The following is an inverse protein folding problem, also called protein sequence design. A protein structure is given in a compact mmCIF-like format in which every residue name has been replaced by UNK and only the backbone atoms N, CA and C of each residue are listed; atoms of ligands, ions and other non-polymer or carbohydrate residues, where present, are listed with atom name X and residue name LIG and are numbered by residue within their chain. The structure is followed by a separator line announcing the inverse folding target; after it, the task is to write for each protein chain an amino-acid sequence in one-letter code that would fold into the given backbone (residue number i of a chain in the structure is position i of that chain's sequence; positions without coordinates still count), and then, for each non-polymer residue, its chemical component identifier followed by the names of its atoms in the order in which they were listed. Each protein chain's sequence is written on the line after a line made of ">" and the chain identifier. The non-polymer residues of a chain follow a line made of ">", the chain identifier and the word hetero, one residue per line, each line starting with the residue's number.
data_IF_231741395851
#
_entry.id   IF_231741395851
#
_cell.length_a   1.000
_cell.length_b   1.000
_cell.length_c   1.000
_cell.angle_alpha   90.00
_cell.angle_beta   90.00
_cell.angle_gamma   90.00
#
_symmetry.space_group_name_H-M   'P 1'
#
loop_
_entity.id
_entity.type
_entity.pdbx_description
1 polymer ?
#
# COMPACT_ATOMS: atom_id res chain seq x y z
N UNK A 1 10.58 12.83 -31.06
CA UNK A 1 9.54 13.20 -29.83
C UNK A 1 8.69 12.04 -29.64
N UNK A 2 8.60 11.28 -28.65
CA UNK A 2 8.16 10.75 -27.81
C UNK A 2 6.87 10.32 -28.45
N UNK A 3 6.27 8.97 -28.39
CA UNK A 3 4.67 9.07 -28.19
C UNK A 3 3.53 9.44 -27.41
N UNK A 4 3.23 10.32 -27.35
CA UNK A 4 2.05 10.71 -26.22
C UNK A 4 1.29 9.85 -26.20
N UNK A 5 1.15 9.32 -24.66
CA UNK A 5 0.26 8.46 -24.46
C UNK A 5 -0.87 9.21 -23.35
N UNK A 6 -2.14 8.44 -23.37
CA UNK A 6 -3.33 8.96 -22.33
C UNK A 6 -2.43 8.68 -20.96
N UNK A 7 -2.27 9.66 -20.13
CA UNK A 7 -2.27 9.36 -18.53
C UNK A 7 -3.25 10.06 -17.61
N UNK A 8 -3.38 9.00 -16.38
CA UNK A 8 -4.28 9.73 -15.60
C UNK A 8 -3.65 9.80 -14.05
N UNK A 9 -3.72 10.39 -13.18
CA UNK A 9 -3.17 10.77 -11.79
C UNK A 9 -3.40 11.56 -11.11
N UNK A 10 -3.32 11.30 -9.88
CA UNK A 10 -3.02 11.84 -8.39
C UNK A 10 -2.65 13.39 -9.03
N UNK A 11 -3.46 14.89 -8.47
CA UNK A 11 -2.51 16.10 -8.51
C UNK A 11 -0.98 16.01 -7.83
N UNK A 12 -1.08 15.19 -6.27
CA UNK A 12 0.45 15.10 -5.55
C UNK A 12 1.37 14.52 -6.67
N UNK A 13 1.29 14.00 -7.93
CA UNK A 13 2.19 12.90 -8.72
C UNK A 13 3.11 13.86 -8.97
N UNK A 14 2.95 15.44 -9.45
CA UNK A 14 3.84 15.87 -9.86
C UNK A 14 4.89 17.31 -8.61
N UNK A 15 4.08 16.67 -7.41
CA UNK A 15 4.66 17.48 -6.37
C UNK A 15 6.23 16.88 -5.84
N UNK A 16 6.29 15.27 -6.66
CA UNK A 16 7.03 14.57 -5.51
C UNK A 16 8.77 14.43 -6.22
N UNK A 17 9.69 14.84 -5.33
CA UNK A 17 10.80 14.59 -5.45
C UNK A 17 11.63 13.93 -5.08
N UNK A 18 12.52 13.26 -5.13
CA UNK A 18 13.38 12.52 -4.17
C UNK A 18 14.20 13.42 -3.49
N UNK A 19 14.14 13.54 -1.88
CA UNK A 19 14.57 14.27 -0.82
C UNK A 19 16.28 13.92 -0.79
N UNK A 20 16.62 12.77 -1.25
CA UNK A 20 17.90 11.97 -1.09
C UNK A 20 18.76 11.94 -0.05
N UNK A 21 19.61 12.53 0.36
CA UNK A 21 20.53 11.98 1.88
C UNK A 21 19.68 12.56 2.74
N UNK A 22 18.54 13.58 2.70
CA UNK A 22 17.77 13.98 3.90
C UNK A 22 16.49 12.74 3.95
N UNK A 23 16.23 11.87 3.12
CA UNK A 23 15.73 10.14 3.55
C UNK A 23 15.62 9.79 4.45
N UNK A 24 14.97 10.18 5.60
CA UNK A 24 15.21 8.92 6.90
C UNK A 24 15.01 7.66 6.94
N UNK A 25 14.46 7.14 5.89
CA UNK A 25 14.09 5.75 5.43
C UNK A 25 14.17 5.46 4.01
N UNK A 26 15.41 5.18 3.47
CA UNK A 26 15.64 4.86 2.18
C UNK A 26 15.59 3.99 1.65
N UNK A 27 15.30 4.15 0.58
CA UNK A 27 14.50 3.04 -0.33
C UNK A 27 16.10 2.12 -0.70
N UNK A 28 17.39 2.97 -1.09
CA UNK A 28 18.81 2.17 -0.86
C UNK A 28 19.26 1.53 0.01
N UNK A 29 18.30 1.15 1.20
CA UNK A 29 18.43 0.38 2.49
C UNK A 29 17.29 -0.64 2.57
N UNK A 30 17.94 -2.20 2.60
CA UNK A 30 16.80 -2.78 3.49
C UNK A 30 15.85 -3.60 2.57
N UNK A 31 15.77 -3.84 1.33
CA UNK A 31 15.68 -4.57 0.43
C UNK A 31 16.54 -5.02 -0.92
N UNK A 32 16.27 -5.58 -1.15
CA UNK A 32 17.18 -6.17 -2.62
C UNK A 32 16.88 -5.17 -3.54
N UNK A 33 18.07 -4.84 -4.41
CA UNK A 33 17.83 -3.87 -6.04
C UNK A 33 18.26 -4.18 -6.93
N UNK A 34 17.55 -4.30 -8.02
CA UNK A 34 17.30 -5.47 -9.21
C UNK A 34 17.53 -4.24 -10.51
N UNK A 35 18.42 -4.42 -11.05
CA UNK A 35 18.95 -3.78 -12.25
C UNK A 35 18.42 -4.48 -14.18
N UNK A 36 17.63 -3.84 -14.45
CA UNK A 36 17.34 -3.94 -15.74
C UNK A 36 18.57 -4.41 -16.85
N UNK A 37 18.13 -5.34 -17.90
CA UNK A 37 19.50 -5.60 -19.07
C UNK A 37 19.96 -4.50 -19.43
N UNK A 38 19.22 -3.31 -20.05
CA UNK A 38 19.70 -2.01 -20.66
C UNK A 38 20.92 -1.39 -19.48
N UNK A 39 20.52 -1.13 -18.36
CA UNK A 39 20.91 -0.38 -17.29
C UNK A 39 22.61 -1.52 -16.88
N UNK A 40 21.85 -2.65 -16.66
CA UNK A 40 23.10 -3.41 -16.58
C UNK A 40 24.65 -3.90 -17.26
N UNK A 41 24.05 -3.84 -18.97
CA UNK A 41 24.91 -3.61 -20.04
C UNK A 41 25.39 -2.04 -20.00
N UNK A 42 24.83 -1.42 -19.80
CA UNK A 42 25.30 0.31 -19.60
C UNK A 42 26.40 0.83 -18.74
N UNK A 43 26.13 -0.33 -17.58
CA UNK A 43 27.64 -0.04 -16.94
C UNK A 43 29.22 -0.81 -17.07
N UNK A 44 29.13 -1.81 -17.51
CA UNK A 44 30.08 -2.52 -18.33
C UNK A 44 31.17 -1.90 -19.20
N UNK A 45 29.59 -0.60 -19.85
CA UNK A 45 30.41 0.76 -20.71
C UNK A 45 30.55 1.98 -20.57
N UNK A 46 30.28 1.97 -18.96
CA UNK A 46 30.60 3.35 -18.31
C UNK A 46 32.13 3.69 -18.58
N UNK A 47 32.71 5.18 -18.91
CA UNK A 47 34.06 5.57 -19.11
C UNK A 47 34.82 5.80 -17.93
N UNK A 48 33.77 6.55 -16.80
CA UNK A 48 34.41 6.45 -15.72
C UNK A 48 34.56 5.40 -15.14
N UNK A 49 36.33 5.11 -14.74
CA UNK A 49 37.24 4.44 -14.25
C UNK A 49 36.41 3.51 -12.63
N UNK A 50 36.18 4.40 -11.99
CA UNK A 50 35.76 4.34 -10.59
C UNK A 50 34.65 4.01 -10.54
N UNK A 51 33.53 4.14 -11.10
CA UNK A 51 31.79 3.72 -11.51
C UNK A 51 32.52 2.69 -11.72
N UNK A 52 33.08 2.46 -12.88
CA UNK A 52 33.47 1.38 -13.60
C UNK A 52 33.66 -0.27 -12.81
N UNK A 53 34.92 0.26 -11.56
CA UNK A 53 35.37 -0.31 -10.77
C UNK A 53 34.08 -1.11 -9.78
N UNK A 54 33.60 0.11 -9.47
CA UNK A 54 32.43 -0.16 -8.56
C UNK A 54 31.40 -0.77 -9.16
N UNK A 55 30.66 -0.94 -9.76
CA UNK A 55 29.73 -1.60 -10.86
C UNK A 55 30.17 -3.15 -10.96
N UNK A 56 31.65 -3.37 -11.28
CA UNK A 56 32.57 -4.75 -11.37
C UNK A 56 32.39 -5.27 -10.10
N UNK A 57 32.30 -4.88 -9.05
CA UNK A 57 32.48 -5.08 -7.67
C UNK A 57 31.06 -5.69 -7.07
N UNK A 58 29.98 -4.76 -7.33
CA UNK A 58 29.00 -4.64 -6.75
C UNK A 58 27.52 -5.05 -7.20
N UNK A 59 27.84 -5.53 -8.82
CA UNK A 59 26.68 -5.28 -9.62
C UNK A 59 26.88 -7.37 -10.56
N UNK A 60 25.84 -7.76 -9.93
CA UNK A 60 25.74 -9.06 -10.42
C UNK A 60 25.21 -9.98 -11.31
N UNK A 61 24.75 -10.98 -12.26
CA UNK A 61 24.02 -11.30 -13.07
C UNK A 61 22.91 -12.11 -11.74
N UNK A 62 21.72 -12.18 -12.12
CA UNK A 62 20.37 -12.73 -11.07
C UNK A 62 20.11 -14.01 -12.33
N UNK A 63 20.63 -15.20 -11.45
CA UNK A 63 20.66 -16.10 -12.81
C UNK A 63 19.23 -16.89 -12.59
N UNK A 64 18.23 -16.61 -11.40
CA UNK A 64 16.86 -16.62 -10.97
C UNK A 64 15.99 -15.30 -11.65
N UNK A 65 16.55 -14.88 -13.01
CA UNK A 65 15.95 -13.61 -13.18
C UNK A 65 14.68 -14.03 -14.53
N UNK A 66 13.54 -13.46 -13.65
CA UNK A 66 12.32 -13.60 -14.37
C UNK A 66 11.67 -12.83 -15.62
N UNK A 67 12.75 -11.42 -15.86
CA UNK A 67 12.33 -10.45 -16.83
C UNK A 67 13.58 -9.59 -16.81
N UNK A 68 13.68 -9.29 -18.00
CA UNK A 68 15.16 -8.68 -18.44
C UNK A 68 15.28 -7.60 -18.22
N UNK A 69 13.92 -7.02 -18.26
CA UNK A 69 13.63 -5.69 -18.38
C UNK A 69 13.54 -5.04 -16.77
N UNK A 70 13.52 -6.17 -15.60
CA UNK A 70 13.38 -5.57 -14.82
C UNK A 70 14.55 -5.93 -13.43
N UNK A 71 14.94 -7.54 -13.84
CA UNK A 71 15.58 -8.34 -12.79
C UNK A 71 17.14 -8.87 -13.13
N UNK A 72 17.13 -8.73 -14.31
CA UNK A 72 18.39 -8.99 -15.29
C UNK A 72 19.79 -9.56 -14.24
N UNK A 73 19.86 -8.19 -13.28
CA UNK A 73 21.05 -8.14 -12.29
C UNK A 73 21.03 -7.60 -10.78
N UNK A 74 21.40 -7.76 -9.93
CA UNK A 74 21.84 -7.32 -8.69
C UNK A 74 22.23 -6.81 -8.29
N UNK A 75 22.28 -5.19 -7.39
CA UNK A 75 23.25 -5.15 -6.39
C UNK A 75 23.68 -5.85 -5.23
N UNK A 76 24.85 -6.47 -5.02
CA UNK A 76 25.66 -6.81 -3.73
C UNK A 76 25.38 -5.60 -2.63
N UNK A 77 24.41 -5.54 -1.71
CA UNK A 77 24.34 -5.22 -0.85
C UNK A 77 25.23 -5.23 0.34
N UNK A 78 25.95 -4.46 0.86
CA UNK A 78 26.14 -4.56 2.18
C UNK A 78 26.35 -5.00 3.25
N UNK A 79 27.19 -5.77 4.39
CA UNK A 79 26.22 -6.53 5.29
C UNK A 79 25.16 -6.22 6.28
N UNK A 80 24.98 -4.46 6.53
CA UNK A 80 23.99 -3.73 6.59
C UNK A 80 22.99 -3.41 5.86
N UNK A 81 22.66 -4.27 4.68
CA UNK A 81 21.54 -4.06 3.65
C UNK A 81 21.78 -2.68 2.89
N UNK A 82 22.66 -1.89 3.22
CA UNK A 82 23.31 -0.21 2.57
C UNK A 82 23.71 -0.98 1.43
N UNK A 83 22.94 -0.21 -0.09
CA UNK A 83 23.54 0.12 -1.24
C UNK A 83 25.15 0.53 -1.28
N UNK A 84 25.71 -0.01 -2.04
CA UNK A 84 27.16 0.25 -1.80
C UNK A 84 27.61 1.38 -2.37
N UNK A 85 26.02 1.71 -3.55
CA UNK A 85 26.36 3.38 -4.37
C UNK A 85 26.16 4.39 -3.56
N UNK A 86 25.64 4.16 -2.46
CA UNK A 86 25.41 5.87 -1.28
C UNK A 86 26.52 6.19 -0.50
N UNK A 87 26.80 7.41 -1.02
CA UNK A 87 28.11 8.18 -0.43
C UNK A 87 27.24 8.30 1.19
N UNK A 88 28.31 8.99 2.26
CA UNK A 88 28.41 9.04 3.73
C UNK A 88 26.82 10.07 3.84
N UNK A 89 26.93 10.69 3.05
CA UNK A 89 25.89 11.72 2.94
C UNK A 89 24.42 11.36 2.83
N UNK A 90 24.26 9.79 2.41
CA UNK A 90 23.23 8.80 1.72
C UNK A 90 22.65 9.73 0.07
N UNK A 91 23.50 10.32 -0.24
CA UNK A 91 23.47 10.20 -2.09
C UNK A 91 23.67 9.21 -2.59
N UNK A 92 22.60 8.99 -4.24
CA UNK A 92 23.22 7.67 -4.91
C UNK A 92 24.44 8.95 -6.21
N UNK A 93 25.51 8.02 -5.73
CA UNK A 93 26.91 8.31 -6.45
C UNK A 93 27.07 8.21 -7.69
N UNK A 94 25.67 7.04 -8.33
CA UNK A 94 25.51 7.10 -9.60
C UNK A 94 24.50 8.17 -10.25
N UNK A 95 23.67 8.31 -9.58
CA UNK A 95 22.76 9.55 -9.79
C UNK A 95 23.75 10.72 -9.99
N UNK A 96 24.58 10.73 -8.81
CA UNK A 96 25.54 12.31 -8.83
C UNK A 96 27.01 12.61 -10.16
N UNK A 97 27.01 11.18 -10.53
CA UNK A 97 28.43 11.48 -11.20
C UNK A 97 28.04 10.80 -12.50
N UNK A 98 26.82 10.06 -12.70
CA UNK A 98 26.54 9.46 -13.59
C UNK A 98 25.03 10.21 -14.56
N UNK A 99 24.35 10.88 -13.62
CA UNK A 99 23.22 11.25 -14.42
C UNK A 99 21.90 9.98 -14.13
N UNK A 100 20.64 10.87 -14.29
CA UNK A 100 19.65 9.71 -13.82
C UNK A 100 19.11 8.79 -14.61
N UNK A 101 19.16 9.05 -16.45
CA UNK A 101 19.74 7.59 -17.28
C UNK A 101 20.50 6.71 -16.73
N UNK A 102 21.32 6.68 -15.84
CA UNK A 102 22.47 5.39 -15.11
C UNK A 102 21.27 4.89 -14.59
N UNK A 103 20.69 5.44 -14.08
CA UNK A 103 19.72 4.66 -12.67
C UNK A 103 19.03 3.26 -12.92
N UNK A 104 18.80 2.68 -12.64
CA UNK A 104 17.80 0.67 -13.45
C UNK A 104 16.11 1.54 -13.46
N UNK A 105 15.73 0.72 -13.41
CA UNK A 105 14.24 0.67 -13.80
C UNK A 105 13.84 0.79 -12.09
N UNK A 106 13.94 -0.29 -11.40
CA UNK A 106 13.86 0.01 -10.26
C UNK A 106 13.65 1.40 -9.37
N UNK A 107 15.18 2.18 -9.59
CA UNK A 107 15.71 3.05 -9.10
C UNK A 107 15.21 4.08 -9.83
N UNK A 108 15.04 4.05 -10.98
CA UNK A 108 13.76 5.50 -11.42
C UNK A 108 12.20 5.75 -11.18
N UNK A 109 11.83 4.31 -10.98
CA UNK A 109 10.45 3.75 -10.96
C UNK A 109 9.90 4.27 -9.60
N UNK A 110 10.46 3.62 -8.22
CA UNK A 110 10.37 3.36 -7.53
C UNK A 110 10.28 5.25 -6.44
N UNK A 111 9.71 6.04 -5.59
CA UNK A 111 8.47 5.44 -5.47
C UNK A 111 6.62 5.37 -6.41
N UNK A 112 7.17 5.57 -7.77
CA UNK A 112 6.22 6.02 -8.75
C UNK A 112 5.64 4.44 -9.10
N UNK A 113 4.11 4.37 -8.73
CA UNK A 113 3.83 3.53 -9.48
C UNK A 113 3.31 3.43 -11.13
N UNK A 114 3.55 2.79 -12.34
CA UNK A 114 3.04 2.74 -13.59
C UNK A 114 1.85 1.80 -13.73
N UNK A 115 0.79 1.55 -14.16
CA UNK A 115 -0.46 0.88 -13.89
C UNK A 115 -1.03 1.19 -16.04
N UNK A 116 -1.24 0.19 -16.56
CA UNK A 116 -2.05 0.35 -17.68
C UNK A 116 -3.54 -0.26 -17.96
N UNK A 117 -4.21 0.67 -18.59
CA UNK A 117 -5.86 0.03 -17.93
C UNK A 117 -6.85 0.56 -19.03
N UNK A 118 -6.68 -0.26 -20.23
CA UNK A 118 -7.11 0.06 -21.47
C UNK A 118 -6.62 0.91 -22.40
N UNK A 119 -5.53 1.29 -22.40
CA UNK A 119 -4.26 1.75 -23.16
C UNK A 119 -3.89 2.99 -22.28
N UNK A 120 -4.47 3.40 -21.22
CA UNK A 120 -4.57 4.46 -20.58
C UNK A 120 -3.47 4.11 -19.15
N UNK A 121 -2.26 5.07 -19.31
CA UNK A 121 -1.53 4.79 -18.19
C UNK A 121 -1.87 5.21 -16.66
N UNK A 122 -2.08 4.80 -15.67
CA UNK A 122 -2.53 5.28 -13.98
C UNK A 122 -0.95 5.38 -13.90
N UNK A 123 -0.81 6.55 -13.14
CA UNK A 123 0.70 7.19 -12.36
C UNK A 123 0.09 7.66 -11.47
N UNK A 124 1.13 6.68 -9.73
CA UNK A 124 0.68 7.12 -8.36
C UNK A 124 1.68 7.37 -7.90
N UNK A 125 2.11 7.11 -6.57
CA UNK A 125 3.13 7.12 -5.82
C UNK A 125 2.37 6.16 -4.80
N UNK A 126 3.56 5.21 -4.00
CA UNK A 126 3.84 4.29 -3.06
C UNK A 126 4.02 4.91 -2.06
N UNK A 127 3.36 4.83 -0.63
CA UNK A 127 3.08 5.32 0.52
C UNK A 127 4.71 4.41 1.79
N UNK A 128 5.50 3.61 1.20
CA UNK A 128 6.43 2.63 2.09
C UNK A 128 7.83 4.33 1.50
N UNK A 129 7.66 5.05 0.51
CA UNK A 129 8.60 6.28 0.52
C UNK A 129 7.86 7.16 1.90
N UNK A 130 8.91 7.98 2.25
CA UNK A 130 8.54 8.72 3.31
C UNK A 130 8.21 10.23 2.74
N UNK A 131 8.76 10.81 1.79
CA UNK A 131 8.24 11.60 0.80
C UNK A 131 7.14 11.85 0.50
N UNK A 132 6.94 10.43 -0.50
CA UNK A 132 5.29 10.13 -1.02
C UNK A 132 4.73 10.45 0.07
N UNK A 133 4.51 9.35 1.38
CA UNK A 133 3.71 9.53 2.01
C UNK A 133 3.35 11.06 2.76
N UNK A 134 4.36 11.80 2.94
CA UNK A 134 4.01 13.41 3.67
C UNK A 134 3.50 13.91 2.51
N UNK A 135 3.90 13.58 1.09
CA UNK A 135 2.76 14.70 0.31
C UNK A 135 1.39 14.11 0.00
N UNK A 136 1.47 13.26 0.11
CA UNK A 136 -0.26 12.54 -0.03
C UNK A 136 -1.21 12.46 1.34
N UNK A 137 -0.46 11.71 1.92
CA UNK A 137 -1.24 11.69 3.38
C UNK A 137 -1.75 12.88 4.15
N UNK A 138 -0.64 14.04 4.34
CA UNK A 138 -0.98 14.90 4.76
C UNK A 138 -2.01 16.12 3.91
N UNK A 139 -2.74 15.92 2.79
CA UNK A 139 -3.20 16.72 2.25
C UNK A 139 -4.91 16.49 2.43
N UNK A 140 -4.84 17.73 3.52
CA UNK A 140 -6.50 18.00 3.89
C UNK A 140 -7.65 18.22 2.84
N UNK A 141 -7.60 18.40 1.49
CA UNK A 141 -8.32 18.86 0.83
C UNK A 141 -8.68 16.87 -0.35
N UNK A 142 -8.40 16.12 -0.04
CA UNK A 142 -8.15 14.65 -0.19
C UNK A 142 -7.42 14.63 -1.51
N UNK A 143 -7.69 13.36 -2.50
CA UNK A 143 -7.00 12.82 -3.62
C UNK A 143 -7.68 13.39 -4.97
N UNK A 144 -7.38 14.07 -5.67
CA UNK A 144 -7.92 14.70 -6.91
C UNK A 144 -6.96 14.22 -8.00
N UNK A 145 -7.91 13.84 -9.37
CA UNK A 145 -7.19 13.18 -10.35
C UNK A 145 -7.24 13.90 -11.36
N UNK A 146 -6.33 13.90 -12.47
CA UNK A 146 -6.22 15.01 -13.72
C UNK A 146 -5.74 13.97 -14.45
N UNK A 147 -6.11 13.97 -16.19
CA UNK A 147 -5.85 13.82 -16.94
C UNK A 147 -5.16 14.71 -17.64
N UNK A 148 -4.05 13.89 -18.38
CA UNK A 148 -3.02 14.84 -19.55
C UNK A 148 -3.00 13.80 -20.60
N UNK A 149 -2.07 13.74 -21.71
CA UNK A 149 -1.08 13.66 -22.64
C UNK A 149 0.24 13.77 -22.77
N UNK A 150 0.70 12.88 -22.08
CA UNK A 150 2.50 13.26 -22.03
C UNK A 150 3.29 11.67 -22.67
N UNK A 151 4.61 12.22 -22.79
CA UNK A 151 5.69 11.09 -23.28
C UNK A 151 6.10 10.68 -21.94
N UNK A 152 5.48 9.52 -21.63
CA UNK A 152 6.37 8.56 -20.53
C UNK A 152 7.33 8.09 -20.85
N UNK A 153 8.29 8.14 -19.61
CA UNK A 153 9.79 8.37 -19.51
C UNK A 153 10.21 6.78 -19.10
N UNK A 154 11.56 6.11 -18.82
CA UNK A 154 11.88 5.08 -18.32
C UNK A 154 10.58 4.46 -17.18
N UNK A 155 9.82 3.28 -17.47
CA UNK A 155 9.07 3.20 -16.39
C UNK A 155 8.93 1.64 -16.62
N UNK A 156 8.43 0.85 -15.58
CA UNK A 156 7.88 -0.23 -15.12
C UNK A 156 6.55 -0.93 -14.52
N UNK A 157 5.80 -1.38 -15.70
CA UNK A 157 4.56 -1.25 -15.55
C UNK A 157 4.43 -2.30 -14.56
N UNK A 158 3.81 -2.03 -13.13
CA UNK A 158 2.81 -2.71 -11.85
C UNK A 158 1.95 -3.55 -12.50
N UNK A 159 0.67 -3.19 -13.25
CA UNK A 159 -0.02 -3.73 -13.51
C UNK A 159 -0.94 -3.55 -15.33
N UNK A 160 -1.60 -4.73 -16.04
CA UNK A 160 -2.00 -4.45 -16.95
C UNK A 160 -3.60 -4.85 -16.90
N UNK A 161 -4.42 -4.25 -17.61
CA UNK A 161 -5.98 -4.71 -17.36
C UNK A 161 -6.58 -4.58 -19.06
N UNK A 162 -6.90 -4.51 -19.89
CA UNK A 162 -7.55 -4.50 -21.26
C UNK A 162 -9.55 -5.42 -21.07
N UNK A 163 -9.99 -4.34 -20.36
CA UNK A 163 -11.79 -4.73 -20.01
C UNK A 163 -12.31 -5.17 -21.29
N UNK A 164 -11.85 -4.92 -22.65
CA UNK A 164 -12.52 -4.82 -23.59
C UNK A 164 -11.84 -6.69 -24.49
N UNK A 165 -10.67 -7.11 -23.75
CA UNK A 165 -10.46 -8.17 -23.94
C UNK A 165 -11.85 -9.16 -23.76
N UNK A 166 -11.37 -10.44 -24.78
CA UNK A 166 -11.50 -11.54 -25.11
C UNK A 166 -12.41 -12.45 -23.70
N UNK A 167 -11.05 -12.49 -22.78
CA UNK A 167 -10.97 -13.65 -21.59
C UNK A 167 -11.75 -12.52 -20.20
N UNK A 168 -11.93 -11.16 -20.33
CA UNK A 168 -12.98 -11.01 -19.26
C UNK A 168 -14.22 -10.98 -19.49
N UNK A 169 -15.01 -10.98 -20.79
CA UNK A 169 -16.12 -10.35 -20.95
C UNK A 169 -17.35 -10.72 -20.07
N UNK A 170 -17.08 -12.15 -19.57
CA UNK A 170 -17.57 -12.06 -18.60
C UNK A 170 -17.56 -12.70 -17.16
N UNK A 171 -16.27 -11.40 -16.85
CA UNK A 171 -15.93 -11.17 -15.32
C UNK A 171 -16.53 -10.40 -14.74
N UNK A 172 -16.37 -10.01 -13.78
CA UNK A 172 -16.55 -8.22 -12.81
C UNK A 172 -15.40 -7.66 -13.79
N UNK A 173 -14.08 -7.88 -13.82
CA UNK A 173 -12.82 -6.83 -13.97
C UNK A 173 -13.31 -6.29 -15.68
N UNK A 174 -14.67 -6.93 -16.39
CA UNK A 174 -14.91 -6.10 -17.69
C UNK A 174 -15.55 -4.30 -16.98
N UNK A 175 -16.04 -4.46 -15.90
CA UNK A 175 -16.72 -3.07 -15.29
C UNK A 175 -15.27 -2.95 -14.32
N UNK A 176 -13.92 -2.86 -14.15
CA UNK A 176 -12.78 -2.60 -13.19
C UNK A 176 -12.75 -1.31 -13.01
N UNK A 177 -13.26 -0.36 -13.97
CA UNK A 177 -13.66 1.30 -13.99
C UNK A 177 -14.44 1.55 -13.55
N UNK A 178 -15.58 1.55 -13.36
CA UNK A 178 -17.02 1.43 -12.72
C UNK A 178 -17.24 1.23 -11.39
N UNK A 179 -16.67 -0.05 -11.04
CA UNK A 179 -16.31 -0.80 -9.98
C UNK A 179 -15.38 0.55 -9.39
N UNK A 180 -14.08 0.61 -9.77
CA UNK A 180 -13.70 1.34 -8.73
C UNK A 180 -13.82 2.59 -8.61
N UNK A 181 -14.56 3.52 -9.81
CA UNK A 181 -15.19 4.95 -9.19
C UNK A 181 -16.60 4.80 -8.06
N UNK A 182 -16.65 3.65 -7.77
CA UNK A 182 -18.06 3.89 -6.76
C UNK A 182 -16.62 3.70 -5.47
N UNK A 183 -15.91 2.53 -5.69
CA UNK A 183 -15.40 2.43 -4.33
C UNK A 183 -14.19 3.21 -3.89
N UNK A 184 -14.09 4.40 -4.84
CA UNK A 184 -13.24 6.01 -4.28
C UNK A 184 -14.28 6.76 -3.92
N UNK A 185 -15.31 6.65 -4.79
CA UNK A 185 -16.65 7.64 -4.68
C UNK A 185 -17.07 7.67 -2.74
N UNK A 186 -17.36 6.41 -2.49
CA UNK A 186 -17.77 5.57 -0.98
C UNK A 186 -16.78 5.92 -0.12
N UNK A 187 -15.58 5.74 -0.65
CA UNK A 187 -13.95 6.24 0.94
C UNK A 187 -14.07 7.62 0.63
N UNK A 188 -14.38 8.38 -0.52
CA UNK A 188 -14.27 10.07 -0.18
C UNK A 188 -15.59 10.84 0.35
N UNK A 189 -16.50 9.81 0.63
CA UNK A 189 -17.82 10.37 0.87
C UNK A 189 -18.03 11.08 2.36
N UNK A 190 -17.62 12.32 2.13
CA UNK A 190 -17.07 12.92 3.72
C UNK A 190 -18.61 13.47 4.58
N UNK A 191 -19.67 12.67 3.87
CA UNK A 191 -20.73 13.27 4.66
C UNK A 191 -21.41 12.00 5.67
N UNK A 192 -20.50 10.87 5.66
CA UNK A 192 -20.55 9.54 6.81
C UNK A 192 -19.10 9.87 6.83
N UNK A 193 -19.23 8.69 8.38
CA UNK A 193 -17.77 9.13 9.27
C UNK A 193 -17.12 7.65 8.12
N UNK A 194 -15.38 7.66 8.43
CA UNK A 194 -14.90 6.73 7.97
C UNK A 194 -15.26 5.38 8.31
N UNK A 195 -15.32 4.94 9.00
CA UNK A 195 -15.67 3.67 9.54
C UNK A 195 -17.57 3.55 8.87
N UNK A 196 -18.46 4.02 8.64
CA UNK A 196 -19.37 3.96 7.57
C UNK A 196 -18.90 3.81 6.14
N UNK A 197 -18.30 4.51 5.64
CA UNK A 197 -17.88 4.53 4.39
C UNK A 197 -17.29 2.89 4.15
N UNK A 198 -16.12 2.54 5.22
CA UNK A 198 -15.57 1.17 4.49
C UNK A 198 -16.59 0.34 4.83
N UNK A 199 -17.67 0.66 5.72
CA UNK A 199 -19.12 -0.53 5.68
C UNK A 199 -19.57 -0.47 4.39
N UNK A 200 -20.04 0.73 4.21
CA UNK A 200 -20.66 0.97 2.29
C UNK A 200 -19.62 0.51 1.37
N UNK A 201 -18.46 0.19 1.43
CA UNK A 201 -17.29 -0.37 0.72
C UNK A 201 -17.97 -1.81 0.58
N UNK A 202 -17.58 -2.48 1.59
CA UNK A 202 -17.76 -3.81 1.93
C UNK A 202 -19.65 -4.12 1.52
N UNK A 203 -20.47 -3.77 1.66
CA UNK A 203 -21.58 -3.75 1.48
C UNK A 203 -21.65 -3.70 -0.12
N UNK A 204 -21.22 -2.57 -0.81
CA UNK A 204 -20.63 -2.77 -2.16
C UNK A 204 -20.14 -3.71 -2.86
N UNK A 205 -19.69 -4.01 -2.56
CA UNK A 205 -18.54 -5.37 -2.70
C UNK A 205 -19.25 -6.60 -2.65
N UNK A 206 -19.80 -7.16 -1.52
CA UNK A 206 -20.63 -8.42 -1.25
C UNK A 206 -21.77 -8.57 -2.28
N UNK A 207 -22.73 -7.11 -2.26
CA UNK A 207 -23.21 -6.85 -3.12
C UNK A 207 -23.28 -7.28 -4.92
N UNK A 208 -22.18 -6.83 -4.88
CA UNK A 208 -21.39 -7.06 -6.61
C UNK A 208 -21.25 -8.66 -6.86
N UNK A 209 -20.35 -9.27 -5.58
CA UNK A 209 -20.42 -10.61 -5.65
C UNK A 209 -21.29 -11.96 -6.15
N UNK A 210 -22.31 -11.13 -5.42
CA UNK A 210 -23.69 -11.99 -4.84
C UNK A 210 -24.93 -11.63 -6.67
N UNK A 211 -24.48 -10.43 -6.96
CA UNK A 211 -25.26 -9.73 -8.29
C UNK A 211 -24.82 -10.75 -9.37
N UNK A 212 -23.24 -10.93 -9.12
CA UNK A 212 -22.40 -11.28 -10.07
C UNK A 212 -22.86 -12.85 -10.61
N UNK A 213 -22.93 -13.50 -9.47
CA UNK A 213 -22.81 -14.76 -9.48
C UNK A 213 -24.80 -15.24 -9.86
N UNK A 214 -25.60 -14.58 -9.57
CA UNK A 214 -27.36 -14.54 -9.82
C UNK A 214 -27.70 -14.03 -10.98
N UNK A 215 -26.91 -13.11 -11.85
CA UNK A 215 -27.66 -12.35 -13.05
C UNK A 215 -26.28 -11.31 -13.52
N UNK A 216 -25.52 -11.84 -13.92
CA UNK A 216 -24.41 -10.82 -14.59
C UNK A 216 -24.64 -9.95 -15.67
N UNK A 217 -25.83 -10.12 -16.25
CA UNK A 217 -26.21 -8.81 -17.08
C UNK A 217 -26.72 -8.23 -16.53
N UNK A 218 -27.27 -7.80 -15.35
CA UNK A 218 -27.73 -6.54 -14.86
C UNK A 218 -26.42 -5.81 -13.49
N UNK A 219 -25.05 -6.51 -14.05
CA UNK A 219 -23.68 -5.97 -13.46
C UNK A 219 -24.08 -4.32 -13.52
N UNK A 220 -23.92 -4.14 -15.25
CA UNK A 220 -23.32 -2.19 -15.28
C UNK A 220 -24.87 -1.48 -14.88
N UNK A 221 -25.94 -1.96 -14.39
CA UNK A 221 -27.41 -1.22 -13.88
C UNK A 221 -27.01 -1.64 -12.39
N UNK A 222 -26.36 -2.64 -11.75
CA UNK A 222 -26.66 -2.58 -10.32
C UNK A 222 -25.62 -1.39 -9.87
N UNK A 223 -24.56 -1.35 -10.41
CA UNK A 223 -23.01 -0.18 -10.34
C UNK A 223 -23.76 0.92 -10.66
N UNK A 224 -24.40 1.33 -11.98
CA UNK A 224 -24.90 2.86 -12.03
C UNK A 224 -25.93 2.95 -10.93
N UNK A 225 -27.09 2.54 -10.46
CA UNK A 225 -27.76 2.50 -9.43
C UNK A 225 -27.91 2.22 -7.77
N UNK A 226 -26.62 2.09 -7.51
CA UNK A 226 -25.82 1.82 -6.62
C UNK A 226 -26.20 3.34 -5.30
N UNK A 227 -26.89 3.39 -4.52
CA UNK A 227 -26.89 4.58 -3.78
C UNK A 227 -26.17 4.07 -2.62
N UNK A 228 -24.94 5.65 -2.49
CA UNK A 228 -23.53 5.28 -1.80
C UNK A 228 -24.19 5.36 -0.07
N UNK A 229 -25.41 6.43 -0.04
CA UNK A 229 -26.08 6.81 1.04
C UNK A 229 -27.07 5.90 1.84
N UNK A 230 -27.08 4.77 1.42
CA UNK A 230 -28.38 3.97 1.29
C UNK A 230 -28.02 3.12 3.35
N UNK A 231 -26.74 3.21 3.06
CA UNK A 231 -26.89 3.03 4.20
C UNK A 231 -26.67 3.54 6.21
N UNK A 232 -27.19 4.60 6.00
CA UNK A 232 -27.14 5.90 6.68
C UNK A 232 -28.70 5.76 7.97
N UNK A 233 -27.73 4.75 8.77
CA UNK A 233 -29.09 3.54 9.68
C UNK A 233 -28.93 2.45 10.28
N UNK A 234 -28.22 1.95 8.99
CA UNK A 234 -28.30 0.17 9.34
C UNK A 234 -26.57 -0.49 10.01
N UNK A 235 -25.43 0.59 10.29
CA UNK A 235 -23.94 0.35 10.82
C UNK A 235 -24.90 1.04 12.14
N UNK A 236 -24.05 0.17 13.15
CA UNK A 236 -24.13 0.43 14.54
C UNK A 236 -22.64 0.49 15.28
N UNK A 237 -22.08 1.17 15.51
CA UNK A 237 -20.51 1.33 16.20
C UNK A 237 -20.84 0.58 17.33
N UNK A 238 -20.43 -0.67 17.50
CA UNK A 238 -20.19 -1.29 18.77
C UNK A 238 -18.69 -1.49 19.46
N UNK A 239 -18.57 -0.22 20.73
CA UNK A 239 -16.92 -0.62 20.73
C UNK A 239 -16.72 -2.12 21.70
N UNK A 240 -17.37 -2.84 21.96
CA UNK A 240 -17.57 -4.53 22.16
C UNK A 240 -16.67 -5.19 21.29
N UNK A 241 -16.36 -4.56 20.28
CA UNK A 241 -15.57 -5.14 18.72
C UNK A 241 -14.05 -4.80 18.90
N UNK A 242 -13.59 -3.71 20.03
CA UNK A 242 -12.30 -3.41 20.07
C UNK A 242 -11.92 -4.60 20.96
N UNK A 243 -12.08 -5.22 21.57
CA UNK A 243 -11.95 -6.84 22.49
C UNK A 243 -11.76 -8.05 21.19
N UNK A 244 -13.14 -7.75 20.28
CA UNK A 244 -12.34 -8.91 19.51
C UNK A 244 -11.23 -8.83 18.37
N UNK A 245 -11.36 -7.68 17.97
CA UNK A 245 -9.53 -7.23 17.25
C UNK A 245 -8.62 -7.55 18.17
N UNK A 246 -8.33 -7.80 19.30
CA UNK A 246 -7.24 -8.08 20.11
C UNK A 246 -6.62 -9.80 19.53
N UNK A 247 -7.56 -10.81 19.83
CA UNK A 247 -6.68 -11.73 19.43
C UNK A 247 -6.69 -11.98 17.66
N UNK A 248 -7.24 -11.25 17.31
CA UNK A 248 -7.04 -11.13 15.34
C UNK A 248 -5.97 -10.53 15.40
N UNK A 249 -5.48 -9.79 16.21
CA UNK A 249 -4.47 -8.55 16.00
C UNK A 249 -3.10 -9.63 16.27
N UNK A 250 -3.41 -9.63 17.38
CA UNK A 250 -2.38 -11.17 18.32
C UNK A 250 -1.86 -12.18 17.61
N UNK A 251 -3.02 -12.82 16.90
CA UNK A 251 -2.57 -13.61 15.94
C UNK A 251 -2.02 -13.30 14.88
N UNK A 252 -2.06 -11.62 14.07
CA UNK A 252 -1.51 -11.43 12.61
C UNK A 252 -0.31 -10.91 13.50
N UNK A 253 0.04 -10.64 14.25
CA UNK A 253 1.46 -10.07 14.69
C UNK A 253 2.01 -11.57 15.02
N UNK A 254 1.67 -12.22 15.09
CA UNK A 254 2.40 -13.65 15.69
C UNK A 254 2.61 -14.82 14.04
N UNK A 255 2.02 -14.32 13.16
CA UNK A 255 2.11 -14.58 11.62
C UNK A 255 3.40 -13.67 11.36
N UNK A 256 3.65 -12.77 12.04
CA UNK A 256 4.67 -11.97 11.17
C UNK A 256 6.25 -12.12 11.17
N UNK A 257 6.26 -12.94 12.39
CA UNK A 257 7.72 -13.58 12.88
C UNK A 257 8.75 -12.85 13.04
N UNK A 258 8.36 -11.72 13.29
CA UNK A 258 9.34 -10.05 13.58
C UNK A 258 10.40 -10.74 13.73
N UNK A 259 11.11 -11.18 14.22
CA UNK A 259 12.18 -11.51 14.68
C UNK A 259 13.11 -12.18 13.63
N UNK A 260 12.79 -13.15 12.23
CA UNK A 260 12.82 -13.72 11.37
C UNK A 260 12.35 -12.79 9.99
N UNK A 261 11.49 -12.42 9.67
CA UNK A 261 11.16 -12.29 8.66
C UNK A 261 10.59 -10.47 7.95
N UNK A 262 11.13 -9.90 9.79
CA UNK A 262 11.32 -8.49 9.22
C UNK A 262 12.67 -7.53 9.31
N UNK A 263 12.94 -6.71 8.27
CA UNK A 263 14.12 -5.84 8.57
C UNK A 263 14.02 -4.66 8.86
N UNK A 264 13.21 -3.76 9.53
CA UNK A 264 13.50 -2.64 9.80
C UNK A 264 13.21 -3.38 11.40
N UNK A 265 14.67 -2.04 11.61
CA UNK A 265 14.46 -1.94 13.07
C UNK A 265 13.50 -1.07 14.02
N UNK A 266 12.73 -0.25 13.49
CA UNK A 266 12.16 0.87 13.75
C UNK A 266 10.56 0.07 13.55
N UNK A 267 10.20 -0.61 12.78
CA UNK A 267 9.09 -1.31 12.94
C UNK A 267 9.56 -2.74 14.05
N UNK A 268 10.45 -3.21 14.14
CA UNK A 268 10.31 -3.89 15.28
C UNK A 268 10.25 -3.26 16.75
N UNK A 269 10.35 -2.53 16.81
CA UNK A 269 10.62 -1.17 18.31
C UNK A 269 8.93 -1.58 18.24
N UNK A 270 8.43 -0.68 17.23
CA UNK A 270 7.20 -0.35 17.32
C UNK A 270 6.47 -1.82 17.57
N UNK A 271 6.67 -2.82 17.13
CA UNK A 271 5.67 -4.30 17.55
C UNK A 271 5.79 -4.56 19.01
N UNK A 272 7.53 -4.73 19.26
CA UNK A 272 7.52 -4.75 20.61
C UNK A 272 6.69 -3.88 21.56
N UNK A 273 6.98 -2.84 21.48
CA UNK A 273 6.16 -1.79 22.08
C UNK A 273 4.81 -2.17 22.51
N UNK A 274 4.13 -2.70 21.32
CA UNK A 274 2.42 -2.95 20.98
C UNK A 274 2.22 -4.44 22.06
N UNK A 275 3.02 -5.01 21.89
CA UNK A 275 3.45 -6.53 22.59
C UNK A 275 3.00 -6.50 23.95
N UNK A 276 3.91 -5.20 24.27
CA UNK A 276 3.96 -4.94 25.88
C UNK A 276 2.71 -4.04 26.06
N UNK A 277 2.03 -3.01 25.69
CA UNK A 277 0.71 -2.30 25.69
C UNK A 277 0.13 -2.96 26.00
N UNK A 278 -0.52 -3.72 24.83
CA UNK A 278 -1.63 -4.60 25.07
C UNK A 278 -0.95 -5.96 25.92
N UNK A 279 0.13 -6.42 26.33
CA UNK A 279 0.27 -7.44 27.10
C UNK A 279 -0.03 -8.26 26.18
N UNK A 280 0.46 -8.75 25.05
CA UNK A 280 -0.02 -9.42 24.21
C UNK A 280 0.33 -11.08 24.87
N UNK A 281 1.14 -11.36 25.49
CA UNK A 281 2.08 -12.40 26.13
C UNK A 281 1.32 -13.15 27.31
N UNK A 282 -0.29 -12.60 28.02
CA UNK A 282 -0.82 -12.77 28.74
C UNK A 282 -2.20 -13.52 28.12
N UNK A 283 -2.98 -14.43 28.56
CA UNK A 283 -4.11 -14.82 28.11
C UNK A 283 -4.99 -14.58 28.69
N UNK A 284 -5.02 -13.61 30.21
CA UNK A 284 -5.72 -12.24 30.80
C UNK A 284 -6.25 -11.43 30.93
N UNK A 285 -6.07 -10.32 29.76
CA UNK A 285 -5.62 -9.15 29.44
C UNK A 285 -6.92 -8.54 29.98
N UNK A 286 -7.08 -7.11 30.46
CA UNK A 286 -8.28 -6.94 30.52
C UNK A 286 -8.79 -5.66 29.69
N UNK A 287 -9.54 -6.54 28.71
CA UNK A 287 -10.07 -5.94 27.42
C UNK A 287 -10.92 -4.47 27.71
N UNK A 288 -11.55 -4.25 29.16
CA UNK A 288 -12.06 -2.65 29.27
C UNK A 288 -11.15 -1.89 29.02
N UNK A 289 -9.97 -1.78 29.75
CA UNK A 289 -8.58 -0.57 29.26
C UNK A 289 -8.45 -0.62 28.01
N UNK A 290 -8.78 -1.47 26.94
CA UNK A 290 -8.36 -1.10 25.70
C UNK A 290 -9.57 -0.37 25.13
N UNK A 291 -10.64 -0.95 24.93
CA UNK A 291 -11.84 0.01 24.51
C UNK A 291 -11.75 1.56 24.73
N UNK A 292 -11.36 2.03 26.34
CA UNK A 292 -11.35 3.51 26.68
C UNK A 292 -9.97 3.88 26.17
N UNK A 293 -9.20 3.43 26.28
CA UNK A 293 -8.06 3.96 25.47
C UNK A 293 -7.96 4.41 23.43
N UNK A 294 -8.82 3.45 22.99
CA UNK A 294 -9.08 3.19 21.42
C UNK A 294 -10.12 4.31 21.35
N UNK A 295 -10.91 4.23 22.26
CA UNK A 295 -12.18 5.76 21.87
C UNK A 295 -11.64 7.04 22.64
N UNK A 296 -10.52 6.88 23.49
CA UNK A 296 -9.96 7.94 23.68
C UNK A 296 -8.97 8.94 22.54
N UNK A 297 -8.11 7.66 21.61
CA UNK A 297 -7.37 7.78 21.02
C UNK A 297 -8.03 8.29 19.69
N UNK A 298 -9.02 7.41 19.45
CA UNK A 298 -10.10 8.06 18.20
C UNK A 298 -10.74 9.42 17.87
N UNK A 299 -10.83 10.05 19.40
CA UNK A 299 -11.67 11.38 19.45
C UNK A 299 -10.34 12.57 19.40
N UNK A 300 -8.97 12.30 20.26
CA UNK A 300 -7.88 13.12 20.25
C UNK A 300 -7.39 12.91 19.07
N UNK A 301 -7.06 12.00 17.93
CA UNK A 301 -6.33 12.12 17.08
C UNK A 301 -6.97 11.67 15.69
N UNK A 302 -7.69 10.48 15.81
CA UNK A 302 -8.20 10.02 14.59
C UNK A 302 -9.21 10.72 13.86
N UNK A 303 -10.21 11.14 14.51
CA UNK A 303 -11.29 11.90 14.08
C UNK A 303 -10.68 13.24 13.37
N UNK A 304 -9.79 14.00 13.82
CA UNK A 304 -9.18 15.51 13.51
C UNK A 304 -8.11 14.45 12.16
N UNK A 305 -7.49 13.72 12.21
CA UNK A 305 -6.65 13.35 11.16
C UNK A 305 -7.23 12.91 10.49
N UNK A 306 -8.71 12.17 10.39
CA UNK A 306 -9.22 10.94 9.14
C UNK A 306 -8.85 11.28 8.22
N UNK A 307 -8.60 12.35 7.37
CA UNK A 307 -8.40 12.66 6.13
C UNK A 307 -6.57 11.51 5.44
N UNK A 308 -6.08 11.53 6.78
CA UNK A 308 -4.87 10.81 6.52
C UNK A 308 -5.02 9.26 5.88
N UNK A 309 -6.12 8.81 6.58
CA UNK A 309 -6.70 7.41 6.45
C UNK A 309 -7.26 7.38 5.02
N UNK A 310 -8.22 8.43 4.81
CA UNK A 310 -9.19 8.25 3.67
C UNK A 310 -8.16 8.44 2.40
N UNK A 311 -6.69 9.39 2.57
CA UNK A 311 -6.14 9.53 1.29
C UNK A 311 -5.11 8.43 1.09
N UNK A 312 -4.61 7.40 2.42
CA UNK A 312 -4.31 5.93 2.43
C UNK A 312 -5.10 5.12 1.66
N UNK A 313 -6.45 5.17 1.91
CA UNK A 313 -7.76 4.08 1.57
C UNK A 313 -7.59 4.58 -0.28
N UNK A 314 -7.70 5.65 -0.27
CA UNK A 314 -8.08 6.21 -2.21
C UNK A 314 -6.67 5.76 -2.80
N UNK A 315 -5.57 6.42 -2.42
CA UNK A 315 -4.40 5.64 -2.98
C UNK A 315 -4.15 3.75 -2.93
N UNK A 316 -4.62 3.26 -2.07
CA UNK A 316 -4.31 2.29 -2.06
C UNK A 316 -5.29 1.50 -3.25
N UNK A 317 -6.40 2.41 -3.12
CA UNK A 317 -7.51 1.94 -4.13
C UNK A 317 -6.79 1.73 -5.22
N UNK A 318 -6.22 2.82 -6.01
CA UNK A 318 -5.56 3.52 -7.06
C UNK A 318 -4.34 2.63 -7.60
N UNK A 319 -3.60 2.46 -6.55
CA UNK A 319 -2.43 2.13 -6.72
C UNK A 319 -2.29 0.55 -7.31
N UNK A 320 -3.39 -0.52 -6.10
CA UNK A 320 -3.07 -1.74 -5.98
C UNK A 320 -4.26 -2.47 -7.49
N UNK A 321 -4.83 -1.75 -7.99
CA UNK A 321 -6.51 -2.26 -9.07
C UNK A 321 -7.17 -3.50 -7.83
N UNK A 322 -7.68 -2.16 -6.39
CA UNK A 322 -8.83 -2.89 -5.86
C UNK A 322 -10.29 -2.93 -6.84
N UNK A 323 -10.99 -3.77 -6.28
CA UNK A 323 -11.04 -4.56 -5.60
C UNK A 323 -10.23 -6.25 -6.23
N UNK A 324 -9.78 -5.77 -7.14
CA UNK A 324 -9.30 -7.20 -8.30
C UNK A 324 -7.64 -8.19 -7.54
N UNK A 325 -7.21 -7.00 -6.45
CA UNK A 325 -5.76 -7.51 -5.87
C UNK A 325 -5.45 -8.57 -5.58
N UNK A 326 -6.76 -9.40 -5.34
CA UNK A 326 -6.54 -10.70 -4.57
C UNK A 326 -7.25 -11.69 -6.14
N UNK A 327 -6.75 -13.41 -5.52
CA UNK A 327 -6.97 -14.21 -6.15
C UNK A 327 -8.34 -14.60 -6.96
N UNK A 328 -8.93 -14.80 -5.63
CA UNK A 328 -9.85 -15.51 -5.64
C UNK A 328 -11.54 -14.90 -5.61
N UNK A 329 -11.44 -14.15 -4.50
CA UNK A 329 -12.74 -13.03 -4.61
C UNK A 329 -12.29 -11.41 -4.83
N UNK A 330 -13.14 -10.48 -4.97
CA UNK A 330 -12.94 -9.29 -4.98
C UNK A 330 -13.10 -8.60 -3.36
N UNK A 331 -13.80 -10.12 -2.74
CA UNK A 331 -14.74 -9.88 -1.01
C UNK A 331 -13.12 -9.89 -0.24
N UNK A 332 -12.34 -10.53 -0.83
CA UNK A 332 -11.09 -11.01 -0.14
C UNK A 332 -10.21 -9.36 -0.36
N UNK A 333 -9.90 -9.29 -1.62
CA UNK A 333 -9.68 -7.64 -1.71
C UNK A 333 -10.13 -6.33 -0.67
N UNK A 334 -11.56 -6.31 -0.13
CA UNK A 334 -11.99 -5.72 0.52
C UNK A 334 -11.38 -6.20 1.86
N UNK A 335 -11.66 -7.25 2.22
CA UNK A 335 -11.06 -7.74 4.13
C UNK A 335 -9.85 -7.55 4.39
N UNK A 336 -8.80 -7.86 3.00
CA UNK A 336 -7.55 -7.13 3.14
C UNK A 336 -7.54 -6.26 3.21
N UNK A 337 -7.85 -4.46 2.66
CA UNK A 337 -7.86 -3.47 2.73
C UNK A 337 -8.24 -3.24 4.73
N UNK A 338 -9.27 -3.94 4.34
CA UNK A 338 -9.46 -3.88 5.97
C UNK A 338 -9.19 -4.06 7.09
N UNK A 339 -8.04 -5.09 7.25
CA UNK A 339 -7.36 -5.84 7.85
C UNK A 339 -6.13 -4.81 7.49
N UNK A 340 -5.94 -4.24 6.72
CA UNK A 340 -4.59 -3.43 6.49
C UNK A 340 -5.27 -2.22 7.28
N UNK A 341 -6.06 -1.48 7.05
CA UNK A 341 -6.69 -0.32 8.27
C UNK A 341 -6.61 -0.60 9.46
N UNK A 342 -7.47 -1.06 9.93
CA UNK A 342 -7.93 -1.64 10.95
C UNK A 342 -6.29 -2.19 11.94
N UNK A 343 -5.30 -2.52 10.88
CA UNK A 343 -3.83 -3.11 11.93
C UNK A 343 -3.40 -1.97 11.97
N UNK A 344 -3.20 -0.69 11.17
CA UNK A 344 -2.57 0.79 11.49
C UNK A 344 -2.95 1.19 12.68
N UNK A 345 -4.73 0.95 13.06
CA UNK A 345 -4.97 1.57 14.20
C UNK A 345 -4.58 0.74 15.37
N UNK A 346 -4.60 -0.50 15.37
CA UNK A 346 -4.50 -1.11 16.20
C UNK A 346 -2.76 -0.78 16.78
N UNK A 347 -1.53 -0.59 16.15
CA UNK A 347 -0.37 -0.43 16.11
C UNK A 347 -0.41 0.90 16.57
N UNK A 348 -1.09 2.24 16.37
CA UNK A 348 -1.31 3.82 16.66
C UNK A 348 -1.82 3.62 18.13
N UNK A 349 -2.74 2.76 18.31
CA UNK A 349 -3.33 2.87 19.96
C UNK A 349 -2.26 2.15 20.87
N UNK A 350 -1.72 0.95 20.06
CA UNK A 350 -0.75 0.27 21.01
C UNK A 350 0.10 1.45 21.42
N UNK A 351 0.98 2.05 20.50
CA UNK A 351 1.71 3.19 21.08
C UNK A 351 1.72 4.63 21.75
N UNK A 352 -0.15 4.75 21.60
CA UNK A 352 -0.65 5.79 22.01
C UNK A 352 -0.65 5.66 24.28
N UNK A 353 -0.94 4.12 24.29
CA UNK A 353 -0.98 3.57 25.56
C UNK A 353 -0.16 3.80 26.65
N UNK A 354 0.96 4.51 25.76
CA UNK A 354 2.18 4.78 26.61
C UNK A 354 2.56 6.18 26.82
N UNK A 355 2.82 6.59 25.40
CA UNK A 355 2.82 7.83 25.07
C UNK A 355 2.21 8.95 25.34
N UNK A 356 0.83 8.85 25.68
CA UNK A 356 -0.40 9.66 25.66
C UNK A 356 -0.08 10.91 24.56
N UNK A 357 0.48 10.44 23.36
CA UNK A 357 0.45 11.68 22.79
C UNK A 357 0.62 11.03 21.25
N UNK A 358 0.16 11.73 20.25
CA UNK A 358 0.73 11.66 18.65
C UNK A 358 0.17 13.18 18.15
N UNK A 359 0.63 12.51 16.58
CA UNK A 359 0.86 13.89 15.84
C UNK A 359 0.41 12.94 14.32
N UNK A 360 0.17 14.25 13.79
CA UNK A 360 -0.10 13.97 12.02
C UNK A 360 1.44 13.64 11.48
N UNK A 361 2.53 14.32 11.93
CA UNK A 361 3.42 13.53 11.59
C UNK A 361 3.99 12.17 11.77
N UNK A 362 3.91 11.76 13.12
CA UNK A 362 3.81 10.51 13.65
C UNK A 362 2.65 9.09 13.35
N UNK A 363 1.82 9.60 12.99
CA UNK A 363 1.02 9.06 12.12
C UNK A 363 0.76 8.24 10.87
N UNK A 364 1.43 9.62 10.07
CA UNK A 364 2.29 9.61 8.36
C UNK A 364 3.14 8.91 8.74
N UNK A 365 3.99 9.02 9.39
CA UNK A 365 5.96 7.62 9.50
C UNK A 365 5.25 6.92 10.23
N UNK A 366 4.45 6.12 11.08
CA UNK A 366 4.27 4.84 11.21
C UNK A 366 3.15 4.29 9.83
N UNK A 367 2.47 4.75 9.27
CA UNK A 367 1.98 4.34 7.85
C UNK A 367 2.64 4.16 6.96
N UNK A 368 3.74 4.65 7.17
CA UNK A 368 4.72 4.46 6.21
C UNK A 368 5.91 3.46 5.97
N UNK A 369 5.81 3.22 7.55
CA UNK A 369 7.05 2.29 7.68
C UNK A 369 6.27 1.10 7.63
N UNK A 370 4.83 0.84 8.25
CA UNK A 370 3.79 -0.19 7.98
C UNK A 370 4.06 -0.76 6.53
N UNK A 371 3.41 0.55 5.83
CA UNK A 371 3.87 -0.15 4.13
C UNK A 371 4.69 -0.44 3.69
N UNK A 372 6.17 0.26 3.93
CA UNK A 372 7.21 -0.71 3.28
C UNK A 372 7.11 -1.86 4.17
N UNK A 373 6.89 -1.98 5.40
CA UNK A 373 6.88 -3.72 5.78
C UNK A 373 6.40 -4.83 5.23
N UNK A 374 4.99 -4.34 5.44
CA UNK A 374 4.26 -5.37 5.40
C UNK A 374 3.31 -5.38 4.68
N UNK A 375 3.39 -4.32 3.31
CA UNK A 375 2.46 -4.40 2.28
C UNK A 375 3.34 -5.04 1.01
N UNK A 376 4.74 -5.11 1.07
CA UNK A 376 5.20 -5.40 0.20
C UNK A 376 5.53 -7.61 0.42
N UNK A 377 5.55 -7.67 1.84
CA UNK A 377 5.82 -9.06 2.62
C UNK A 377 4.74 -9.88 1.99
N UNK A 378 4.64 -10.49 0.71
CA UNK A 378 3.81 -11.34 0.26
C UNK A 378 3.55 -12.21 0.72
N UNK A 379 4.89 -13.27 1.21
CA UNK A 379 4.73 -14.13 2.44
C UNK A 379 3.63 -14.24 3.68
N UNK A 380 3.97 -12.80 3.93
CA UNK A 380 2.63 -12.52 4.98
C UNK A 380 1.73 -12.29 4.70
N UNK A 381 0.94 -11.32 3.91
CA UNK A 381 -0.16 -11.22 3.00
C UNK A 381 -1.31 -12.41 2.85
N UNK A 382 -0.43 -13.48 2.69
CA UNK A 382 -0.90 -14.78 1.47
C UNK A 382 -1.22 -16.22 3.10
N UNK A 383 -0.36 -15.42 4.11
CA UNK A 383 -0.46 -16.65 5.32
C UNK A 383 -1.88 -15.55 5.98
N UNK A 384 -1.82 -14.38 5.86
CA UNK A 384 -3.29 -13.79 6.82
C UNK A 384 -4.28 -13.98 6.04
N UNK A 385 -4.90 -13.88 4.45
CA UNK A 385 -5.94 -14.20 3.61
C UNK A 385 -6.16 -15.76 3.88
N UNK A 386 -5.04 -16.57 3.90
CA UNK A 386 -5.56 -18.09 4.58
C UNK A 386 -5.92 -18.00 5.86
N UNK A 387 -5.51 -17.29 6.57
CA UNK A 387 -6.02 -17.59 7.76
C UNK A 387 -7.23 -17.18 8.52
N UNK A 388 -7.39 -16.02 7.39
CA UNK A 388 -8.98 -15.05 7.89
C UNK A 388 -9.97 -16.29 6.81
N UNK A 389 -9.41 -17.21 5.62
CA UNK A 389 -10.48 -18.08 5.53
C UNK A 389 -10.85 -19.25 6.05
N UNK A 390 -9.72 -19.95 6.72
CA UNK A 390 -9.40 -20.81 7.64
C UNK A 390 -10.21 -20.50 8.96
N UNK A 391 -10.80 -19.32 9.30
CA UNK A 391 -11.93 -18.85 10.15
C UNK A 391 -13.27 -18.57 9.56
N UNK A 392 -13.19 -18.65 8.78
CA UNK A 392 -14.66 -18.38 8.01
C UNK A 392 -14.80 -16.49 7.93
N UNK A 393 -13.43 -15.78 8.58
CA UNK A 393 -13.63 -14.63 8.50
C UNK A 393 -13.56 -13.24 7.35
N UNK A 394 -14.06 -14.34 6.25
CA UNK A 394 -14.13 -13.57 4.87
C UNK A 394 -15.53 -13.11 4.74
N UNK A 395 -16.22 -12.52 5.57
CA UNK A 395 -17.85 -12.13 5.76
C UNK A 395 -17.96 -10.74 6.43
N UNK A 396 -18.86 -10.02 5.69
CA UNK A 396 -20.09 -8.79 6.82
C UNK A 396 -19.82 -8.68 7.95
N UNK A 397 -20.19 -9.62 9.03
CA UNK A 397 -19.86 -9.32 9.89
C UNK A 397 -18.91 -9.74 10.55
N UNK A 398 -17.47 -10.09 9.89
CA UNK A 398 -16.36 -10.27 10.64
C UNK A 398 -15.73 -8.79 10.21
N UNK A 399 -16.21 -8.13 8.67
CA UNK A 399 -15.79 -6.69 8.75
C UNK A 399 -16.22 -5.65 9.74
N UNK A 400 -17.62 -6.11 9.91
CA UNK A 400 -17.84 -4.98 11.38
C UNK A 400 -17.22 -5.03 12.39
N UNK A 401 -16.43 -6.20 12.84
CA UNK A 401 -15.93 -6.12 13.77
C UNK A 401 -14.50 -5.69 13.59
N UNK A 402 -14.11 -5.20 12.25
CA UNK A 402 -12.78 -4.37 12.17
C UNK A 402 -13.02 -3.14 12.50
N UNK A 403 -14.15 -2.31 11.98
CA UNK A 403 -14.71 -1.01 11.69
C UNK A 403 -14.47 -0.46 13.22
#
# INVERSE_FOLDING_TARGET
>A
MGKKVKSIYPEYYNEFKCIGGSCEDSCCIGWDIDIDKVTFRKYYKVQDLEMKRMFQKNVHNNEESFSDDVDYGKVKLKDDKRCPFLDCNNYCVIHSKLGEDYLSNVCTCFPRITNLVDGCYERSLDVACPEAARILLLNEEGIKFKESEEEIGKHILSNQVDTKSKELSNSLAKYFKEIRKVCIKIIQNRKLELTERLFVLGEFINNLEDESESNFNNIEKFINNYDINRTQGFYEKNSLYFMLQIDFFKKMVSLLNIDKEVDSDLFKEYTKQIIDSFNLNREDADNRTYIEVFEEYNKEFLDKYTYIFENYLVNFIYNNMFPFNEKESIFDGYIMLLMRYSFIRFYLVGKYIKERNDSKEEIVRFIQVFSKTIEHHRSYLTKSIRYIKEKEFDNIEFAKTLL
#
